data_IF_833113885289
#
_entry.id   IF_833113885289
#
_cell.length_a   1.000
_cell.length_b   1.000
_cell.length_c   1.000
_cell.angle_alpha   90.00
_cell.angle_beta   90.00
_cell.angle_gamma   90.00
#
_symmetry.space_group_name_H-M   'P 1'
#
loop_
_entity.id
_entity.type
_entity.pdbx_description
1 polymer ?
#
# COMPACT_ATOMS: atom_id res chain seq x y z
N UNK A 1 -32.06 0.31 -21.15
CA UNK A 1 -31.59 1.30 -19.87
C UNK A 1 -30.63 0.61 -19.56
N UNK A 2 -29.08 0.96 -20.14
CA UNK A 2 -28.27 -0.12 -20.10
C UNK A 2 -27.16 0.06 -20.52
N UNK A 3 -26.79 1.70 -21.04
CA UNK A 3 -25.48 1.55 -21.37
C UNK A 3 -24.37 3.11 -20.57
N UNK A 4 -25.37 3.75 -19.65
CA UNK A 4 -24.89 4.65 -18.75
C UNK A 4 -23.81 4.51 -17.04
N UNK A 5 -23.72 2.64 -17.47
CA UNK A 5 -23.45 1.98 -16.47
C UNK A 5 -21.86 1.94 -16.81
N UNK A 6 -21.20 1.40 -17.89
CA UNK A 6 -20.59 1.08 -18.57
C UNK A 6 -18.99 2.04 -18.58
N UNK A 7 -19.19 3.30 -18.78
CA UNK A 7 -18.07 4.67 -18.60
C UNK A 7 -18.15 4.52 -17.52
N UNK A 8 -18.79 4.85 -16.97
CA UNK A 8 -17.94 5.62 -15.23
C UNK A 8 -17.18 4.48 -14.55
N UNK A 9 -17.55 3.34 -14.82
CA UNK A 9 -16.75 2.08 -14.24
C UNK A 9 -15.49 2.03 -14.62
N UNK A 10 -15.30 2.36 -16.00
CA UNK A 10 -14.01 2.39 -16.72
C UNK A 10 -13.06 3.31 -15.92
N UNK A 11 -13.73 4.94 -15.74
CA UNK A 11 -12.67 5.65 -15.06
C UNK A 11 -11.87 5.10 -13.87
N UNK A 12 -10.55 4.63 -14.59
CA UNK A 12 -9.22 4.19 -13.69
C UNK A 12 -8.88 3.51 -14.37
N UNK A 13 -8.86 3.02 -15.42
CA UNK A 13 -8.68 1.52 -16.00
C UNK A 13 -8.18 2.42 -17.32
N UNK A 14 -7.68 3.80 -17.61
CA UNK A 14 -7.37 4.40 -18.81
C UNK A 14 -5.69 3.98 -18.88
N UNK A 15 -5.46 3.73 -20.46
CA UNK A 15 -3.78 3.75 -20.26
C UNK A 15 -3.41 4.81 -19.37
N UNK A 16 -3.47 5.82 -20.02
CA UNK A 16 -2.87 7.19 -19.16
C UNK A 16 -2.66 6.78 -17.53
N UNK A 17 -3.28 6.41 -16.85
CA UNK A 17 -3.33 6.20 -15.45
C UNK A 17 -2.55 4.99 -15.33
N UNK A 18 -2.78 3.75 -16.08
CA UNK A 18 -1.54 2.49 -15.88
C UNK A 18 -0.41 3.37 -15.75
N UNK A 19 0.03 4.17 -17.11
CA UNK A 19 0.92 4.72 -17.18
C UNK A 19 1.84 5.38 -16.22
N UNK A 20 1.29 6.21 -16.05
CA UNK A 20 1.39 6.99 -14.87
C UNK A 20 2.01 6.31 -13.40
N UNK A 21 0.93 5.38 -12.95
CA UNK A 21 1.09 4.70 -12.28
C UNK A 21 2.94 3.32 -12.34
N UNK A 22 3.22 3.41 -13.34
CA UNK A 22 4.09 2.53 -13.52
C UNK A 22 5.19 3.13 -13.30
N UNK A 23 5.32 4.71 -13.62
CA UNK A 23 6.16 5.33 -13.54
C UNK A 23 6.86 5.65 -11.94
N UNK A 24 5.69 6.11 -11.16
CA UNK A 24 5.69 6.49 -9.72
C UNK A 24 5.84 4.80 -8.87
N UNK A 25 5.62 3.40 -9.46
CA UNK A 25 6.06 2.32 -9.38
C UNK A 25 7.28 2.18 -9.22
N UNK A 26 8.04 2.58 -10.87
CA UNK A 26 9.30 2.65 -11.12
C UNK A 26 10.29 3.58 -10.18
N UNK A 27 9.99 4.79 -9.99
CA UNK A 27 10.48 5.82 -9.32
C UNK A 27 10.46 4.93 -7.87
N UNK A 28 10.19 4.55 -7.16
CA UNK A 28 10.08 4.31 -5.99
C UNK A 28 10.66 3.07 -5.66
N UNK A 29 11.31 3.43 -4.20
CA UNK A 29 12.20 2.05 -3.49
C UNK A 29 10.82 1.36 -2.98
N UNK A 30 10.10 1.87 -2.17
CA UNK A 30 8.86 1.53 -1.53
C UNK A 30 7.54 2.05 -1.40
N UNK A 31 7.13 0.66 -1.59
CA UNK A 31 5.69 1.40 -2.44
C UNK A 31 4.68 0.34 -1.39
N UNK A 32 3.69 1.60 -1.18
CA UNK A 32 2.73 1.68 -0.01
C UNK A 32 1.42 1.15 -0.76
N UNK A 33 0.30 0.02 -0.02
CA UNK A 33 -0.78 -0.16 -0.95
C UNK A 33 -1.50 0.20 0.76
N UNK A 34 -2.77 1.06 0.28
CA UNK A 34 -3.62 1.74 1.84
C UNK A 34 -4.41 0.80 0.73
N UNK A 35 -5.55 0.33 1.94
CA UNK A 35 -6.56 -0.41 2.31
C UNK A 35 -7.35 0.01 3.17
N UNK A 36 -8.99 -0.25 2.47
CA UNK A 36 -10.29 0.22 3.58
C UNK A 36 -10.51 -0.69 4.59
N UNK A 37 -10.57 -0.56 5.96
CA UNK A 37 -10.31 -1.40 7.10
C UNK A 37 -11.92 -2.13 6.72
N UNK A 38 -12.71 -2.00 6.37
CA UNK A 38 -14.12 -2.65 6.11
C UNK A 38 -13.57 -3.57 5.02
N UNK A 39 -13.39 -3.28 4.14
CA UNK A 39 -13.21 -4.27 3.08
C UNK A 39 -11.57 -4.12 2.44
N UNK A 40 -10.80 -4.75 3.08
CA UNK A 40 -9.32 -5.04 2.54
C UNK A 40 -9.11 -5.48 1.46
N UNK A 41 -9.66 -6.71 1.78
CA UNK A 41 -9.45 -7.80 0.47
C UNK A 41 -10.44 -7.60 -1.01
N UNK A 42 -10.89 -6.35 -0.62
CA UNK A 42 -11.90 -6.01 -2.24
C UNK A 42 -10.95 -4.96 -2.20
N UNK A 43 -10.26 -3.75 -1.43
CA UNK A 43 -9.54 -2.89 -1.75
C UNK A 43 -8.10 -3.65 -2.45
N UNK A 44 -7.50 -4.43 -2.32
CA UNK A 44 -6.16 -5.22 -2.68
C UNK A 44 -6.25 -5.07 -4.02
N UNK A 45 -5.25 -5.12 -4.34
CA UNK A 45 -4.45 -5.29 -5.73
C UNK A 45 -3.65 -6.30 -6.56
N UNK A 46 -4.44 -7.80 -6.66
CA UNK A 46 -3.32 -8.67 -6.48
C UNK A 46 -2.78 -8.48 -8.05
N UNK A 47 -3.34 -7.91 -9.25
CA UNK A 47 -2.48 -7.23 -9.90
C UNK A 47 -0.81 -6.75 -9.81
N UNK A 48 -0.87 -5.62 -8.92
CA UNK A 48 0.22 -4.51 -8.73
C UNK A 48 0.95 -5.67 -7.95
N UNK A 49 0.76 -6.43 -6.75
CA UNK A 49 1.56 -7.44 -6.15
C UNK A 49 2.04 -8.39 -6.89
N UNK A 50 1.40 -9.16 -8.03
CA UNK A 50 2.11 -10.15 -8.53
C UNK A 50 3.26 -9.26 -10.00
N UNK A 51 3.03 -8.01 -10.74
CA UNK A 51 3.76 -7.15 -11.06
C UNK A 51 5.14 -7.39 -10.32
N UNK A 52 4.62 -6.97 -9.14
CA UNK A 52 5.90 -6.41 -8.38
C UNK A 52 6.72 -7.14 -8.16
N UNK A 53 6.20 -9.16 -7.55
CA UNK A 53 6.65 -10.09 -7.32
C UNK A 53 7.66 -10.40 -8.72
N UNK A 54 7.40 -10.38 -9.84
CA UNK A 54 7.97 -11.09 -10.81
C UNK A 54 8.82 -10.10 -11.71
N UNK A 55 8.63 -8.73 -11.89
CA UNK A 55 9.68 -7.86 -12.39
C UNK A 55 10.23 -6.89 -11.48
N UNK A 56 10.24 -6.77 -10.37
CA UNK A 56 10.63 -5.76 -9.50
C UNK A 56 10.58 -6.67 -8.30
N UNK A 57 11.52 -7.23 -7.49
CA UNK A 57 11.74 -7.99 -6.48
C UNK A 57 12.03 -7.49 -5.22
N UNK A 58 12.83 -6.37 -5.83
CA UNK A 58 13.42 -5.69 -4.87
C UNK A 58 13.10 -4.85 -3.95
N UNK A 59 11.80 -4.16 -4.79
CA UNK A 59 10.88 -3.35 -3.63
C UNK A 59 9.99 -4.15 -3.21
N UNK A 60 9.99 -3.33 -1.93
CA UNK A 60 9.53 -3.70 -0.71
C UNK A 60 7.60 -2.92 -0.69
N UNK A 61 7.09 -3.33 -0.66
CA UNK A 61 5.49 -3.33 -0.37
C UNK A 61 5.15 -4.05 1.32
N UNK A 62 3.94 -2.56 1.14
CA UNK A 62 3.71 -2.50 2.96
C UNK A 62 1.97 -2.29 2.73
N UNK A 63 1.44 -2.99 3.50
CA UNK A 63 0.02 -2.40 3.45
C UNK A 63 -0.32 -1.89 4.80
N UNK A 64 -1.55 -0.84 4.19
CA UNK A 64 -1.57 0.40 5.33
C UNK A 64 -3.55 0.18 5.59
N UNK A 65 -3.76 -0.39 6.50
CA UNK A 65 -5.34 -0.61 6.77
C UNK A 65 -5.27 0.89 7.07
N UNK A 66 -6.71 1.89 6.70
CA UNK A 66 -7.03 3.12 6.77
C UNK A 66 -8.44 2.97 7.03
N UNK A 67 -8.97 3.93 7.72
CA UNK A 67 -10.41 4.03 8.17
C UNK A 67 -10.62 3.23 9.46
N UNK A 68 -9.79 2.93 10.63
CA UNK A 68 -9.69 2.11 11.83
C UNK A 68 -10.82 2.10 12.17
N UNK A 69 -10.86 3.89 12.20
CA UNK A 69 -12.14 4.26 12.90
C UNK A 69 -13.62 3.87 12.52
N UNK A 70 -13.82 3.37 11.76
CA UNK A 70 -15.07 2.75 11.25
C UNK A 70 -15.42 1.10 11.62
N UNK A 71 -14.55 0.84 12.10
CA UNK A 71 -14.59 -0.56 12.72
C UNK A 71 -13.88 -0.61 14.48
N UNK A 72 -15.04 -1.94 14.58
CA UNK A 72 -14.22 -2.40 16.35
C UNK A 72 -12.63 -2.83 16.09
N UNK A 73 -11.81 -2.30 17.31
CA UNK A 73 -10.70 -2.43 16.98
C UNK A 73 -10.11 -4.40 17.08
N UNK A 74 -11.43 -5.10 17.60
CA UNK A 74 -10.88 -6.05 17.68
C UNK A 74 -10.88 -6.73 16.15
N UNK A 75 -11.60 -6.04 15.23
CA UNK A 75 -11.69 -6.40 13.87
C UNK A 75 -10.42 -5.67 13.05
N UNK A 76 -9.87 -4.63 13.15
CA UNK A 76 -9.27 -4.27 12.64
C UNK A 76 -7.61 -5.21 13.48
N UNK A 77 -7.51 -5.54 14.17
CA UNK A 77 -6.37 -6.54 14.77
C UNK A 77 -6.68 -7.81 14.20
N UNK A 78 -7.84 -8.54 13.66
CA UNK A 78 -7.58 -9.85 13.03
C UNK A 78 -7.37 -9.59 11.73
N UNK A 79 -7.66 -8.28 11.17
CA UNK A 79 -7.41 -7.93 9.79
C UNK A 79 -5.65 -7.79 9.83
N UNK A 80 -5.24 -7.03 10.28
CA UNK A 80 -3.77 -6.70 10.67
C UNK A 80 -2.95 -7.87 10.57
N UNK A 81 -3.86 -8.84 11.68
CA UNK A 81 -3.01 -10.46 11.68
C UNK A 81 -3.01 -11.42 10.41
N UNK A 82 -4.22 -11.33 9.85
CA UNK A 82 -4.32 -12.34 8.48
C UNK A 82 -3.14 -11.58 7.42
N UNK A 83 -3.19 -10.21 7.39
CA UNK A 83 -2.42 -9.76 6.25
C UNK A 83 -1.24 -9.21 6.24
N UNK A 84 -0.40 -9.30 7.85
CA UNK A 84 0.94 -9.81 8.07
C UNK A 84 1.26 -10.81 7.49
N UNK A 85 0.47 -12.02 7.62
CA UNK A 85 1.19 -13.06 6.58
C UNK A 85 1.67 -12.39 5.25
N UNK A 86 1.07 -11.61 4.65
CA UNK A 86 1.77 -11.88 3.17
C UNK A 86 2.59 -10.75 3.39
N UNK A 87 2.64 -9.44 3.81
CA UNK A 87 3.26 -8.71 3.87
C UNK A 87 3.21 -7.48 5.05
N UNK A 88 4.22 -6.67 5.59
CA UNK A 88 3.91 -6.15 6.83
C UNK A 88 3.16 -4.58 6.67
N UNK A 89 1.99 -4.93 7.51
CA UNK A 89 0.76 -4.23 7.72
C UNK A 89 0.77 -3.88 8.79
N UNK A 90 0.24 -2.43 8.62
CA UNK A 90 -0.47 -0.92 9.68
C UNK A 90 -1.55 -0.53 10.06
N UNK A 91 -2.34 -0.36 11.22
CA UNK A 91 -3.19 0.00 11.02
C UNK A 91 -2.31 1.84 11.31
N UNK A 92 -3.59 2.40 10.38
CA UNK A 92 -3.42 4.11 10.54
C UNK A 92 -4.72 4.71 10.48
N UNK A 93 -5.16 5.72 11.26
CA UNK A 93 -5.95 6.59 10.93
C UNK A 93 -5.84 7.61 10.55
N UNK A 94 -6.35 8.66 9.67
CA UNK A 94 -5.75 9.61 8.56
C UNK A 94 -6.51 10.92 9.66
N UNK A 95 -6.62 11.15 10.82
CA UNK A 95 -6.66 12.96 11.19
C UNK A 95 -6.11 13.72 11.36
N UNK A 96 -6.21 15.16 11.20
CA UNK A 96 -5.01 16.15 11.59
C UNK A 96 -5.11 16.23 13.38
N UNK A 97 -6.37 16.09 13.68
CA UNK A 97 -6.27 16.25 15.26
C UNK A 97 -6.19 14.83 16.49
N UNK A 98 -6.29 13.76 15.60
CA UNK A 98 -6.32 12.59 16.50
C UNK A 98 -5.75 11.54 15.46
N UNK A 99 -4.45 11.62 15.14
CA UNK A 99 -3.55 10.18 14.07
C UNK A 99 -3.52 9.47 15.09
N UNK A 100 -3.94 8.22 14.34
CA UNK A 100 -3.19 6.85 14.72
C UNK A 100 -2.47 6.45 13.99
N UNK A 101 -1.18 5.53 14.37
CA UNK A 101 -0.31 5.03 13.86
C UNK A 101 0.94 5.46 13.15
N UNK A 102 0.58 7.02 12.95
CA UNK A 102 1.86 8.21 12.34
C UNK A 102 2.86 8.17 12.71
N UNK A 103 2.91 7.80 14.55
CA UNK A 103 4.95 7.41 14.62
C UNK A 103 5.33 6.15 14.15
N UNK A 104 4.57 5.05 14.41
CA UNK A 104 4.82 3.69 13.69
C UNK A 104 4.86 3.62 12.40
N UNK A 105 4.01 4.46 11.69
CA UNK A 105 4.45 4.29 10.07
C UNK A 105 5.93 5.55 9.60
N UNK A 106 6.39 6.35 10.19
CA UNK A 106 7.49 7.26 10.22
C UNK A 106 8.70 6.66 10.87
N UNK A 107 8.09 5.70 11.77
CA UNK A 107 9.47 5.10 12.37
C UNK A 107 9.61 3.86 11.07
N UNK A 108 8.76 3.31 10.42
CA UNK A 108 8.69 2.21 9.29
C UNK A 108 9.50 3.09 8.27
N UNK A 109 9.28 4.29 7.68
CA UNK A 109 9.88 4.80 6.86
C UNK A 109 11.54 4.94 6.55
N UNK A 110 11.47 5.85 8.32
CA UNK A 110 13.04 5.91 8.70
C UNK A 110 14.10 4.28 8.45
N UNK A 111 13.18 3.28 9.01
CA UNK A 111 14.23 2.23 8.97
C UNK A 111 14.35 1.77 7.63
N UNK A 112 13.43 1.85 6.59
CA UNK A 112 13.59 2.04 5.24
C UNK A 112 14.95 2.52 4.29
N UNK A 113 14.56 3.98 4.91
CA UNK A 113 16.12 4.81 4.41
C UNK A 113 17.42 4.56 5.24
N UNK A 114 17.22 4.02 6.50
CA UNK A 114 18.22 3.30 6.71
C UNK A 114 19.20 2.52 6.19
N UNK A 115 18.32 1.65 5.50
CA UNK A 115 18.64 0.02 4.98
C UNK A 115 18.79 0.24 3.59
N UNK A 116 18.55 1.54 2.81
CA UNK A 116 18.91 1.71 1.58
C UNK A 116 20.64 2.61 1.53
N UNK A 117 20.62 3.56 2.53
CA UNK A 117 21.67 4.29 2.19
C UNK A 117 22.87 3.02 2.94
N UNK A 118 22.59 1.80 3.64
CA UNK A 118 23.65 1.16 3.73
C UNK A 118 23.73 -0.03 2.82
N UNK A 119 23.01 0.03 2.04
CA UNK A 119 23.01 -0.85 0.32
C UNK A 119 24.27 -0.60 -0.48
N UNK A 120 23.56 1.01 -0.54
CA UNK A 120 24.67 1.46 -1.55
C UNK A 120 26.13 1.54 -1.55
N UNK A 121 26.13 1.69 0.27
CA UNK A 121 28.15 1.49 0.30
C UNK A 121 28.25 -0.09 0.41
N UNK A 122 27.33 -0.65 0.24
CA UNK A 122 27.73 -2.38 -0.09
C UNK A 122 27.90 -2.28 -1.38
N UNK A 123 27.87 -1.80 -2.53
CA UNK A 123 28.06 -1.93 -4.27
C UNK A 123 28.98 -0.72 -4.79
N UNK A 124 29.47 -0.09 -3.89
CA UNK A 124 30.38 0.59 -4.09
C UNK A 124 31.54 0.51 -3.41
N UNK A 125 31.86 -1.38 -3.01
CA UNK A 125 33.45 -1.42 -2.45
C UNK A 125 33.27 -3.01 -3.70
#
# INVERSE_FOLDING_TARGET
RSEAQEEIYKKGQSKRIWGELYKVIDSSDVVVQVLDARDPMGTRSPHIETYLKKEKPWKHLIFVLNKCDLVPTWATKRWVAVLSQDYPTLAFHASLTNPFGKGAFIQLLRQFGKVLDLTCLSWSV
#
